data_IF_004318589847
#
_entry.id   IF_004318589847
#
_cell.length_a   1.000
_cell.length_b   1.000
_cell.length_c   1.000
_cell.angle_alpha   90.00
_cell.angle_beta   90.00
_cell.angle_gamma   90.00
#
_symmetry.space_group_name_H-M   'P 1'
#
loop_
_entity.id
_entity.type
_entity.pdbx_description
1 polymer ?
#
# COMPACT_ATOMS: atom_id res chain seq x y z
N UNK A 1 23.98 -3.62 22.83
CA UNK A 1 23.42 -4.51 23.24
C UNK A 1 23.40 -3.70 24.95
N UNK A 2 21.80 -4.31 25.24
CA UNK A 2 21.03 -3.33 26.78
C UNK A 2 21.96 -4.26 27.85
N UNK A 3 22.10 -5.60 27.93
CA UNK A 3 23.05 -6.21 28.70
C UNK A 3 24.22 -6.51 27.92
N UNK A 4 25.35 -6.69 29.21
CA UNK A 4 26.40 -6.99 28.42
C UNK A 4 26.86 -8.23 28.73
N UNK A 5 28.23 -8.77 28.67
CA UNK A 5 28.55 -10.36 29.15
C UNK A 5 28.55 -11.18 30.19
N UNK A 6 28.25 -10.28 31.13
CA UNK A 6 28.40 -10.25 32.81
C UNK A 6 26.69 -10.26 33.20
N UNK A 7 25.48 -9.93 32.13
CA UNK A 7 24.19 -10.14 31.92
C UNK A 7 23.89 -8.49 33.00
N UNK A 8 24.56 -7.94 33.52
CA UNK A 8 24.43 -6.72 33.57
C UNK A 8 23.77 -5.58 33.12
N UNK A 9 22.83 -4.54 33.55
CA UNK A 9 22.69 -3.65 32.06
C UNK A 9 23.55 -2.45 32.07
N UNK A 10 24.08 -2.73 31.48
CA UNK A 10 24.51 -1.14 30.21
C UNK A 10 23.95 -0.09 30.85
N UNK A 11 24.72 1.41 30.55
CA UNK A 11 24.41 2.56 30.19
C UNK A 11 22.78 2.36 28.96
N UNK A 12 23.40 1.88 28.16
CA UNK A 12 22.15 1.93 27.35
C UNK A 12 20.57 1.26 27.60
N UNK A 13 21.26 0.10 28.58
CA UNK A 13 19.98 -0.85 28.54
C UNK A 13 19.03 0.18 29.62
N UNK A 14 19.83 1.02 30.49
CA UNK A 14 19.03 2.19 31.52
C UNK A 14 18.54 2.51 30.85
N UNK A 15 18.92 3.65 29.71
CA UNK A 15 18.54 4.51 29.01
C UNK A 15 16.81 3.76 28.33
N UNK A 16 17.10 2.54 27.75
CA UNK A 16 16.35 1.85 27.16
C UNK A 16 15.09 1.63 28.18
N UNK A 17 15.48 1.36 29.24
CA UNK A 17 14.30 1.15 30.69
C UNK A 17 13.52 2.57 30.76
N UNK A 18 14.71 3.41 30.65
CA UNK A 18 13.75 4.63 31.08
C UNK A 18 12.90 5.30 29.86
N UNK A 19 13.14 4.90 28.81
CA UNK A 19 12.43 5.67 27.64
C UNK A 19 10.53 4.24 27.92
N UNK A 20 10.64 3.92 29.06
CA UNK A 20 9.30 2.54 29.10
C UNK A 20 8.48 2.32 27.75
N UNK A 21 9.84 1.85 26.58
CA UNK A 21 9.32 1.27 25.16
C UNK A 21 9.91 0.02 25.31
N UNK A 22 9.04 -1.07 23.96
CA UNK A 22 9.60 -2.04 23.82
C UNK A 22 11.03 -1.70 23.14
N UNK A 23 12.30 -2.88 23.72
CA UNK A 23 13.77 -2.49 23.47
C UNK A 23 13.99 -2.59 21.94
N UNK A 24 12.94 -2.88 21.00
CA UNK A 24 13.17 -2.52 19.79
C UNK A 24 13.32 -1.34 19.26
N UNK A 25 12.25 -0.27 19.98
CA UNK A 25 11.51 0.96 20.09
C UNK A 25 12.78 2.07 20.34
N UNK A 26 13.27 1.31 21.48
CA UNK A 26 13.91 2.01 22.03
C UNK A 26 15.69 2.01 21.77
N UNK A 27 16.20 1.19 21.28
CA UNK A 27 17.37 0.90 20.36
C UNK A 27 17.46 1.65 19.12
N UNK A 28 16.06 1.63 18.28
CA UNK A 28 15.98 2.73 17.21
C UNK A 28 15.94 3.95 17.67
N UNK A 29 15.53 4.57 18.43
CA UNK A 29 15.82 5.95 18.78
C UNK A 29 17.08 6.52 19.39
N UNK A 30 17.50 5.61 19.89
CA UNK A 30 18.96 5.62 20.65
C UNK A 30 19.74 5.46 19.82
N UNK A 31 19.86 4.68 18.63
CA UNK A 31 20.69 4.55 18.12
C UNK A 31 20.66 5.65 16.07
N UNK A 32 19.59 6.20 16.55
CA UNK A 32 19.01 7.15 15.34
C UNK A 32 20.14 8.55 16.29
N UNK A 33 19.84 8.85 17.43
CA UNK A 33 20.67 10.20 18.43
C UNK A 33 22.35 9.98 18.34
N UNK A 34 22.68 8.55 18.37
CA UNK A 34 24.30 7.90 18.66
C UNK A 34 24.56 8.46 17.28
N UNK A 35 24.27 8.21 16.03
CA UNK A 35 24.60 8.06 14.83
C UNK A 35 24.52 9.41 14.07
N UNK A 36 23.22 10.10 14.05
CA UNK A 36 22.72 11.32 13.82
C UNK A 36 22.65 12.68 14.68
N UNK A 37 23.78 12.65 16.07
CA UNK A 37 23.26 13.53 16.89
C UNK A 37 22.77 14.49 16.55
N UNK A 38 23.29 15.51 15.78
CA UNK A 38 23.46 16.91 15.16
C UNK A 38 21.95 17.21 14.05
N UNK A 39 21.21 15.71 13.51
CA UNK A 39 20.32 16.38 12.83
C UNK A 39 18.91 16.04 14.11
N UNK A 40 18.88 17.47 14.78
CA UNK A 40 17.75 17.12 15.89
C UNK A 40 16.25 17.10 14.85
N UNK A 41 16.08 17.25 14.03
CA UNK A 41 14.80 17.01 12.99
C UNK A 41 14.44 15.61 13.05
N UNK A 42 15.33 14.65 12.86
CA UNK A 42 15.39 13.71 12.27
C UNK A 42 15.16 12.68 13.97
N UNK A 43 15.69 13.37 14.97
CA UNK A 43 15.03 12.68 15.81
C UNK A 43 13.85 12.80 16.05
N UNK A 44 13.61 14.12 16.39
CA UNK A 44 11.78 14.43 16.70
C UNK A 44 11.05 13.77 15.51
N UNK A 45 11.80 13.67 14.02
CA UNK A 45 10.72 12.13 13.10
C UNK A 45 10.37 11.05 13.99
N UNK A 46 11.21 10.65 14.57
CA UNK A 46 11.93 9.10 15.41
C UNK A 46 11.57 8.78 16.10
N UNK A 47 11.48 9.75 17.28
CA UNK A 47 10.16 10.10 17.92
C UNK A 47 8.39 10.20 18.03
N UNK A 48 8.31 10.53 16.88
CA UNK A 48 6.71 10.70 16.62
C UNK A 48 6.59 9.33 16.15
N UNK A 49 7.14 8.86 14.97
CA UNK A 49 6.89 7.26 14.57
C UNK A 49 6.94 6.24 15.47
N UNK A 50 7.80 6.45 16.35
CA UNK A 50 7.43 5.54 17.96
C UNK A 50 6.61 6.04 18.65
N UNK A 51 6.13 7.26 18.84
CA UNK A 51 5.02 7.32 19.49
C UNK A 51 3.81 6.88 19.07
N UNK A 52 3.61 7.17 17.74
CA UNK A 52 2.76 6.44 16.97
C UNK A 52 2.21 5.02 16.73
N UNK A 53 3.47 4.39 16.71
CA UNK A 53 3.47 2.94 16.96
C UNK A 53 3.50 2.38 18.08
N UNK A 54 3.30 3.40 19.36
CA UNK A 54 3.27 2.27 20.16
C UNK A 54 2.31 2.11 21.12
N UNK A 55 1.12 3.24 20.41
CA UNK A 55 -0.13 3.48 21.19
C UNK A 55 -0.69 2.24 20.48
N UNK A 56 -1.85 1.41 21.40
CA UNK A 56 -2.52 0.24 20.81
C UNK A 56 -3.64 0.65 20.13
N UNK A 57 -3.95 1.87 19.64
CA UNK A 57 -5.33 2.17 18.69
C UNK A 57 -5.07 3.49 17.99
N UNK A 58 -5.83 3.44 16.65
CA UNK A 58 -5.26 4.60 15.39
C UNK A 58 -5.30 5.73 16.02
N UNK A 59 -4.94 6.76 15.16
CA UNK A 59 -4.92 8.08 14.71
C UNK A 59 -6.38 8.81 14.79
N UNK A 60 -6.97 7.41 13.95
CA UNK A 60 -8.09 7.92 13.07
C UNK A 60 -9.27 7.64 14.02
N UNK A 61 -10.11 7.80 14.29
CA UNK A 61 -11.63 7.16 15.02
C UNK A 61 -11.86 6.42 13.96
N UNK A 62 -12.54 5.00 14.92
CA UNK A 62 -13.33 3.88 13.95
C UNK A 62 -14.65 3.93 14.59
N UNK A 63 -15.47 4.12 13.75
CA UNK A 63 -16.96 3.91 13.90
C UNK A 63 -16.99 2.90 13.12
N UNK A 64 -17.90 2.11 13.54
CA UNK A 64 -18.49 0.57 13.31
C UNK A 64 -19.90 0.39 12.53
N UNK A 65 -20.34 1.83 12.42
CA UNK A 65 -21.86 2.24 11.06
C UNK A 65 -20.98 1.90 9.35
N UNK A 66 -21.17 0.91 9.28
CA UNK A 66 -21.07 0.98 7.75
C UNK A 66 -19.77 1.07 7.03
N UNK A 67 -19.84 -0.91 6.08
CA UNK A 67 -18.68 -1.04 5.24
C UNK A 67 -18.23 -0.55 4.16
N UNK A 68 -19.20 0.55 3.93
CA UNK A 68 -18.76 1.95 2.73
C UNK A 68 -17.95 3.34 2.98
N UNK A 69 -17.37 3.44 4.41
CA UNK A 69 -16.89 4.45 5.17
C UNK A 69 -15.95 5.29 4.53
N UNK A 70 -14.46 4.41 4.03
CA UNK A 70 -13.19 5.06 3.72
C UNK A 70 -13.23 5.96 2.68
N UNK A 71 -13.90 5.23 1.18
CA UNK A 71 -13.07 6.47 0.18
C UNK A 71 -12.88 7.72 0.38
N UNK A 72 -14.00 8.65 0.83
CA UNK A 72 -13.71 9.78 0.77
C UNK A 72 -13.01 10.83 1.84
N UNK A 73 -12.37 9.73 2.97
CA UNK A 73 -11.49 10.52 3.45
C UNK A 73 -10.04 9.81 2.99
N UNK A 74 -10.31 8.54 2.20
CA UNK A 74 -8.70 8.14 1.69
C UNK A 74 -8.67 9.53 0.45
N UNK A 75 -9.62 10.19 -0.27
CA UNK A 75 -9.33 10.66 -1.01
C UNK A 75 -8.70 12.35 -0.78
N UNK A 76 -9.03 12.79 0.79
CA UNK A 76 -8.56 14.13 1.18
C UNK A 76 -7.33 14.11 1.46
N UNK A 77 -7.12 13.07 2.08
CA UNK A 77 -5.56 13.23 3.36
C UNK A 77 -4.59 12.11 2.41
N UNK A 78 -5.21 12.03 0.85
CA UNK A 78 -3.95 11.04 0.06
C UNK A 78 -3.33 12.06 -1.11
N UNK A 79 -4.18 13.03 -1.59
CA UNK A 79 -3.56 13.96 -2.73
C UNK A 79 -2.39 14.44 -2.25
N UNK A 80 -2.36 14.21 -1.15
CA UNK A 80 -0.78 15.23 -0.82
C UNK A 80 0.10 13.97 -0.26
N UNK A 81 -0.46 12.09 -0.39
CA UNK A 81 0.54 10.99 0.24
C UNK A 81 1.22 11.48 -0.81
N UNK A 82 1.09 11.15 -1.97
CA UNK A 82 2.36 11.35 -3.14
C UNK A 82 3.71 11.61 -2.71
N UNK A 83 3.70 12.50 -1.95
CA UNK A 83 5.39 13.32 -1.53
C UNK A 83 5.85 11.91 -0.75
N UNK A 84 5.44 11.50 -0.08
CA UNK A 84 6.40 11.21 1.20
C UNK A 84 6.70 9.28 1.06
N UNK A 85 6.28 8.85 0.01
CA UNK A 85 6.37 7.34 -0.16
C UNK A 85 6.89 6.44 1.01
N UNK A 86 5.90 6.66 2.39
CA UNK A 86 6.11 6.19 3.14
C UNK A 86 4.65 6.40 4.15
N UNK A 87 4.25 5.21 4.42
CA UNK A 87 3.22 5.28 5.57
C UNK A 87 3.38 5.91 7.24
N UNK A 88 4.75 5.73 7.33
CA UNK A 88 5.23 6.30 8.51
C UNK A 88 4.95 7.61 8.10
N UNK A 89 5.62 8.30 7.51
CA UNK A 89 6.20 9.49 6.87
C UNK A 89 4.50 10.35 7.37
N UNK A 90 3.38 9.70 6.24
CA UNK A 90 2.26 9.89 5.87
C UNK A 90 1.60 10.47 7.15
N UNK A 91 1.62 9.33 8.39
CA UNK A 91 0.96 9.31 9.77
C UNK A 91 1.70 10.74 10.66
N UNK A 92 3.13 10.90 10.30
CA UNK A 92 3.79 12.29 11.11
C UNK A 92 3.19 13.73 10.49
N UNK A 93 3.39 13.44 8.92
CA UNK A 93 2.17 14.65 8.37
C UNK A 93 0.85 14.66 9.49
N UNK A 94 0.16 13.75 9.01
CA UNK A 94 -1.51 14.10 9.79
C UNK A 94 -1.19 14.25 11.08
N UNK A 95 -0.01 14.48 12.07
CA UNK A 95 0.13 14.61 13.48
C UNK A 95 0.85 15.69 13.44
N UNK A 96 1.50 16.45 12.32
CA UNK A 96 1.83 16.98 12.82
C UNK A 96 0.96 18.69 12.19
N UNK A 97 -0.04 18.26 10.89
CA UNK A 97 -0.60 19.41 10.83
C UNK A 97 -2.13 19.52 12.22
N UNK A 98 -2.29 18.41 12.67
CA UNK A 98 -3.15 18.71 13.61
C UNK A 98 -2.30 19.09 15.01
N UNK A 99 -0.96 19.22 14.87
CA UNK A 99 -0.43 19.80 16.16
C UNK A 99 -0.10 21.58 16.04
N UNK A 100 -0.38 21.71 14.33
CA UNK A 100 0.30 23.02 13.73
C UNK A 100 -0.97 23.83 14.18
N UNK A 101 -2.56 22.96 14.31
CA UNK A 101 -3.64 23.58 14.52
C UNK A 101 -3.66 24.05 15.80
N UNK A 102 -4.34 25.22 15.84
CA UNK A 102 -4.26 25.78 17.20
C UNK A 102 -2.98 26.38 17.76
N UNK A 103 -1.54 26.02 17.43
CA UNK A 103 -0.84 27.25 18.27
C UNK A 103 -1.03 28.02 18.16
N UNK A 104 -0.29 28.73 19.26
CA UNK A 104 -0.51 30.02 20.10
C UNK A 104 0.95 30.72 19.41
N UNK A 105 0.33 31.76 18.49
CA UNK A 105 1.84 32.81 18.52
C UNK A 105 2.11 33.21 19.91
N UNK A 106 3.85 33.35 20.24
CA UNK A 106 4.19 33.63 21.75
C UNK A 106 3.76 35.22 21.64
N UNK A 107 4.51 35.82 20.59
CA UNK A 107 4.64 37.21 20.79
C UNK A 107 3.20 37.89 20.82
N UNK A 108 2.31 37.66 19.90
CA UNK A 108 0.50 37.92 19.93
C UNK A 108 -0.04 37.51 20.93
N UNK A 109 0.37 36.40 21.73
CA UNK A 109 -0.81 35.70 22.41
C UNK A 109 -2.20 34.87 21.38
N UNK A 110 -2.21 34.84 19.98
CA UNK A 110 -3.40 34.34 19.17
C UNK A 110 -2.71 33.60 19.03
N UNK A 111 -4.10 32.31 19.07
CA UNK A 111 -3.88 31.50 18.02
C UNK A 111 -3.80 31.67 16.46
N UNK A 112 -3.30 31.07 15.65
CA UNK A 112 -2.81 31.13 14.23
C UNK A 112 -3.43 31.11 13.59
N UNK A 113 -4.69 29.94 14.10
CA UNK A 113 -6.00 29.46 13.31
C UNK A 113 -7.17 29.69 13.09
N UNK A 114 -7.17 30.53 14.63
CA UNK A 114 -8.53 31.08 15.20
C UNK A 114 -8.55 32.76 15.45
N UNK A 115 -7.03 33.34 15.53
CA UNK A 115 -6.86 34.73 16.09
C UNK A 115 -7.20 35.41 17.23
N UNK A 116 -8.48 34.05 18.06
CA UNK A 116 -8.77 34.51 19.49
C UNK A 116 -7.32 34.61 20.47
N UNK A 117 -7.23 35.41 21.05
CA UNK A 117 -6.12 35.65 22.42
C UNK A 117 -6.45 35.01 23.49
N UNK A 118 -5.25 34.20 23.99
CA UNK A 118 -5.19 33.35 25.16
C UNK A 118 -3.90 34.19 26.29
N UNK A 119 -4.97 34.60 27.28
CA UNK A 119 -4.32 34.92 28.30
C UNK A 119 -3.50 34.56 29.16
N UNK A 120 -3.57 33.16 29.13
CA UNK A 120 -2.73 31.96 30.15
C UNK A 120 -1.39 31.49 29.61
N UNK A 121 -0.75 31.08 30.22
CA UNK A 121 1.10 30.42 29.21
C UNK A 121 0.49 29.61 28.55
N UNK A 122 -0.96 28.81 28.46
CA UNK A 122 -1.08 28.05 27.29
C UNK A 122 -0.71 28.05 26.02
N UNK A 123 0.12 27.28 25.08
CA UNK A 123 0.99 26.85 24.30
C UNK A 123 -0.21 26.73 23.03
N UNK A 124 -1.17 26.22 23.52
CA UNK A 124 -2.28 25.46 22.15
C UNK A 124 -3.48 25.42 22.51
N UNK A 125 -4.26 26.42 21.58
CA UNK A 125 -5.79 26.50 21.48
C UNK A 125 -6.54 24.66 21.27
N UNK A 126 -6.91 24.44 22.24
CA UNK A 126 -7.78 23.04 22.52
C UNK A 126 -9.11 23.11 21.55
N UNK A 127 -9.73 24.15 21.25
CA UNK A 127 -10.82 24.17 20.17
C UNK A 127 -10.49 24.00 19.18
N UNK A 128 -9.52 24.47 18.56
CA UNK A 128 -8.81 24.43 17.01
C UNK A 128 -8.12 22.98 16.82
N UNK A 129 -7.89 22.47 17.66
CA UNK A 129 -7.28 21.31 17.23
C UNK A 129 -8.81 20.19 17.95
N UNK A 130 -9.38 20.29 18.67
CA UNK A 130 -11.00 19.58 18.41
C UNK A 130 -11.22 19.68 17.32
N UNK A 131 -11.67 20.90 16.90
CA UNK A 131 -12.52 20.98 15.38
C UNK A 131 -12.11 20.64 14.13
N UNK A 132 -10.36 20.45 14.44
CA UNK A 132 -9.82 20.07 13.09
C UNK A 132 -9.63 18.66 13.22
N UNK A 133 -9.32 18.03 14.43
CA UNK A 133 -9.60 16.57 14.92
C UNK A 133 -11.31 16.14 14.61
N UNK A 134 -12.19 16.45 14.42
CA UNK A 134 -13.37 16.33 14.39
C UNK A 134 -13.74 16.33 12.64
N UNK A 135 -13.21 17.55 12.20
CA UNK A 135 -13.22 17.69 10.70
C UNK A 135 -12.77 16.36 9.44
N UNK A 136 -11.29 15.68 10.42
CA UNK A 136 -10.52 15.07 10.03
C UNK A 136 -10.68 13.61 10.44
N UNK A 137 -11.92 13.23 11.29
CA UNK A 137 -11.90 12.02 11.76
C UNK A 137 -10.65 11.54 12.70
N UNK A 138 -9.81 12.30 13.51
CA UNK A 138 -9.00 11.71 14.47
C UNK A 138 -9.57 12.20 16.03
N UNK A 139 -8.72 11.13 16.18
CA UNK A 139 -9.03 10.80 17.98
C UNK A 139 -8.02 11.83 18.89
N UNK A 140 -8.63 13.32 18.65
CA UNK A 140 -7.85 14.14 19.67
C UNK A 140 -6.92 13.51 20.48
N UNK A 141 -7.93 12.87 21.35
CA UNK A 141 -7.09 12.04 22.83
C UNK A 141 -5.64 11.74 22.23
N UNK A 142 -5.89 10.37 21.72
CA UNK A 142 -4.53 10.13 20.84
C UNK A 142 -3.48 10.89 20.65
N UNK A 143 -3.81 11.50 20.08
CA UNK A 143 -3.36 13.00 19.20
C UNK A 143 -2.21 13.51 20.44
N UNK A 144 -3.33 13.86 21.61
CA UNK A 144 -2.63 14.11 22.67
C UNK A 144 -1.57 13.33 23.56
N UNK A 145 -1.96 12.03 23.22
CA UNK A 145 -0.75 11.08 24.16
C UNK A 145 0.27 11.02 23.48
N UNK A 146 0.29 11.05 21.90
CA UNK A 146 1.30 11.10 20.79
C UNK A 146 2.20 12.13 21.22
N UNK A 147 1.55 13.60 21.37
CA UNK A 147 2.61 15.02 21.36
C UNK A 147 3.27 14.76 23.06
N UNK A 148 2.08 14.14 23.78
CA UNK A 148 3.06 14.68 25.46
C UNK A 148 4.15 12.89 25.13
N UNK A 149 3.74 11.88 24.71
CA UNK A 149 5.39 11.22 24.80
C UNK A 149 6.09 11.30 23.54
N UNK A 150 6.07 11.99 22.61
CA UNK A 150 7.17 12.91 21.84
C UNK A 150 8.23 13.24 22.98
N UNK A 151 7.58 14.45 23.27
CA UNK A 151 8.45 15.05 24.30
C UNK A 151 9.16 14.51 25.47
N UNK A 152 8.39 13.07 26.13
CA UNK A 152 8.68 12.74 26.69
C UNK A 152 10.35 11.95 26.40
N UNK A 153 10.25 11.12 25.34
CA UNK A 153 10.94 10.67 24.56
C UNK A 153 11.94 11.35 24.23
N UNK A 154 11.95 12.83 23.82
CA UNK A 154 13.24 13.48 23.14
C UNK A 154 13.45 14.28 24.55
N UNK A 155 13.09 14.27 25.42
CA UNK A 155 13.31 14.80 27.01
C UNK A 155 14.49 13.86 27.58
N UNK A 156 13.79 12.76 27.87
CA UNK A 156 14.74 11.84 27.96
C UNK A 156 16.20 11.39 27.47
N UNK A 157 16.27 11.18 26.12
CA UNK A 157 17.44 11.26 25.48
C UNK A 157 18.54 12.37 25.43
N UNK A 158 17.97 13.20 25.54
CA UNK A 158 19.11 14.46 25.73
C UNK A 158 19.36 14.73 26.82
N UNK A 159 18.57 14.46 27.89
CA UNK A 159 19.08 14.57 29.25
C UNK A 159 20.26 13.43 29.56
N UNK A 160 20.24 12.31 29.14
CA UNK A 160 20.86 10.98 29.42
C UNK A 160 21.82 11.63 28.00
N UNK A 161 22.11 12.17 27.29
CA UNK A 161 23.22 12.67 26.21
C UNK A 161 24.71 12.07 26.65
N UNK A 162 25.00 12.21 28.13
CA UNK A 162 26.23 11.98 28.56
C UNK A 162 26.81 10.71 29.10
N UNK A 163 25.43 9.85 29.26
CA UNK A 163 25.57 8.36 28.82
C UNK A 163 26.08 7.75 28.09
N UNK A 164 25.95 8.12 26.75
CA UNK A 164 25.49 7.76 25.12
C UNK A 164 27.08 8.64 24.82
N UNK A 165 28.59 7.43 24.21
CA UNK A 165 29.55 8.11 23.49
C UNK A 165 28.51 8.05 22.19
N UNK A 166 29.16 9.25 21.28
CA UNK A 166 28.50 9.64 20.21
C UNK A 166 29.53 8.54 19.22
N UNK A 167 29.12 7.28 18.20
CA UNK A 167 29.79 7.02 17.27
C UNK A 167 30.20 7.87 15.69
N UNK A 168 30.81 9.17 15.78
CA UNK A 168 31.12 9.75 14.61
C UNK A 168 31.23 8.00 13.91
N UNK A 169 30.09 8.18 12.70
CA UNK A 169 30.94 7.19 11.47
C UNK A 169 31.27 8.37 10.68
N UNK A 170 32.04 8.67 9.68
CA UNK A 170 33.00 8.36 8.56
C UNK A 170 31.71 7.92 7.54
N UNK A 171 32.36 9.11 6.74
CA UNK A 171 32.44 9.37 4.91
C UNK A 171 30.61 9.39 4.71
N UNK A 172 29.64 9.88 5.47
CA UNK A 172 28.21 9.35 4.68
C UNK A 172 27.92 10.47 3.67
N UNK A 173 28.35 9.63 2.23
CA UNK A 173 26.96 10.39 0.88
C UNK A 173 25.78 10.67 1.99
N UNK A 174 25.21 12.28 1.43
CA UNK A 174 24.04 12.71 2.35
C UNK A 174 22.57 11.53 1.82
N UNK A 175 22.54 10.53 2.54
CA UNK A 175 21.59 9.60 2.61
C UNK A 175 20.29 10.85 2.97
N UNK A 176 19.14 10.59 2.44
CA UNK A 176 17.80 11.00 2.62
C UNK A 176 17.23 10.59 4.38
N UNK A 177 16.87 11.43 4.90
CA UNK A 177 16.19 10.80 6.41
C UNK A 177 15.03 9.58 6.30
N UNK A 178 14.32 9.67 5.08
CA UNK A 178 13.81 8.57 5.04
C UNK A 178 15.08 6.99 4.67
N UNK A 179 16.09 6.99 3.95
CA UNK A 179 16.86 5.86 3.70
C UNK A 179 17.65 5.80 4.77
N UNK A 180 18.01 6.44 5.97
CA UNK A 180 18.46 6.51 7.64
C UNK A 180 17.78 5.59 7.86
N UNK A 181 15.98 6.20 8.36
CA UNK A 181 15.18 5.47 8.88
C UNK A 181 14.94 4.10 8.38
N UNK A 182 14.86 3.60 7.20
CA UNK A 182 14.70 2.20 6.72
C UNK A 182 15.95 1.42 6.99
N UNK A 183 17.08 1.71 6.58
CA UNK A 183 18.44 0.83 7.26
C UNK A 183 18.19 0.51 8.50
N UNK A 184 17.98 1.08 9.43
CA UNK A 184 16.97 1.19 10.61
C UNK A 184 16.51 0.20 11.45
N UNK A 185 15.33 0.33 10.89
CA UNK A 185 14.40 -0.52 10.77
C UNK A 185 14.41 -1.70 10.25
N UNK A 186 15.04 -1.85 9.05
CA UNK A 186 15.62 -3.15 8.30
C UNK A 186 16.02 -3.87 9.47
N UNK A 187 17.46 -3.22 10.15
CA UNK A 187 18.22 -4.17 10.98
C UNK A 187 17.39 -4.17 12.78
N UNK A 188 16.62 -3.67 13.00
CA UNK A 188 15.96 -4.03 14.03
C UNK A 188 15.08 -4.94 14.21
N UNK A 189 14.02 -5.01 13.20
CA UNK A 189 12.87 -5.88 12.97
C UNK A 189 13.06 -6.38 11.72
N UNK A 190 14.10 -7.62 11.52
CA UNK A 190 14.15 -8.36 10.48
C UNK A 190 13.21 -9.07 9.68
N UNK A 191 11.78 -9.37 10.93
CA UNK A 191 10.92 -10.36 11.05
C UNK A 191 9.99 -9.64 10.14
N UNK A 192 9.73 -8.59 10.15
CA UNK A 192 8.42 -7.46 9.80
C UNK A 192 8.96 -7.35 8.40
N UNK A 193 10.48 -7.83 7.53
CA UNK A 193 9.99 -7.42 6.16
C UNK A 193 9.53 -8.31 5.43
N UNK A 194 8.93 -7.25 4.90
CA UNK A 194 8.08 -7.93 3.59
C UNK A 194 8.40 -7.89 1.84
N UNK A 195 8.08 -8.23 0.75
CA UNK A 195 8.07 -8.12 -0.54
C UNK A 195 7.04 -8.09 -1.04
N UNK A 196 6.25 -7.17 -1.58
CA UNK A 196 5.18 -7.33 -2.85
C UNK A 196 4.87 -8.99 -3.79
N UNK A 197 3.79 -9.46 -3.45
CA UNK A 197 3.76 -10.83 -4.26
C UNK A 197 3.75 -10.18 -5.55
N UNK A 198 3.47 -9.38 -6.03
CA UNK A 198 2.82 -8.41 -7.65
C UNK A 198 3.56 -7.09 -7.77
N UNK A 199 4.58 -6.45 -7.79
CA UNK A 199 5.06 -5.00 -7.70
C UNK A 199 3.94 -4.23 -8.52
N UNK A 200 2.73 -4.51 -9.23
CA UNK A 200 1.94 -3.61 -9.78
C UNK A 200 0.43 -3.80 -9.15
N UNK A 201 0.19 -4.58 -8.39
CA UNK A 201 -0.58 -5.18 -7.96
C UNK A 201 -0.63 -5.27 -6.36
N UNK A 202 -0.44 -4.29 -5.91
CA UNK A 202 -0.10 -4.06 -4.06
C UNK A 202 -1.33 -4.77 -3.36
N UNK A 203 -2.38 -4.99 -3.90
CA UNK A 203 -3.84 -5.32 -3.24
C UNK A 203 -3.54 -6.57 -3.11
N UNK A 204 -3.02 -7.46 -3.98
CA UNK A 204 -2.33 -8.88 -4.00
C UNK A 204 -1.47 -9.12 -2.29
N UNK A 205 -1.18 -8.28 -1.91
CA UNK A 205 -1.01 -7.90 -0.49
C UNK A 205 1.08 -8.54 -0.91
N UNK A 206 1.53 -8.64 0.35
CA UNK A 206 2.77 -9.10 0.72
C UNK A 206 3.29 -10.69 1.18
N UNK A 207 4.45 -11.42 1.42
CA UNK A 207 5.17 -12.41 1.55
C UNK A 207 5.77 -11.79 2.62
N UNK A 208 5.59 -12.12 4.32
CA UNK A 208 6.60 -11.37 5.17
C UNK A 208 7.88 -12.50 4.62
N UNK A 209 9.17 -12.12 4.86
CA UNK A 209 9.85 -13.05 4.53
C UNK A 209 10.51 -13.84 5.66
N UNK A 210 10.97 -13.41 6.92
CA UNK A 210 11.15 -14.58 7.94
C UNK A 210 10.35 -15.22 8.50
N UNK A 211 8.87 -15.16 8.09
CA UNK A 211 7.42 -15.62 8.73
C UNK A 211 6.83 -16.16 8.20
N UNK A 212 7.29 -16.33 6.39
CA UNK A 212 7.04 -17.23 5.17
C UNK A 212 5.47 -17.03 5.82
N UNK A 213 4.74 -15.87 6.09
CA UNK A 213 3.02 -15.18 6.04
C UNK A 213 2.95 -14.54 4.75
N UNK A 214 1.79 -14.73 4.34
CA UNK A 214 1.31 -14.14 3.24
C UNK A 214 0.36 -12.70 4.42
N UNK A 215 0.24 -11.85 3.62
CA UNK A 215 -0.57 -10.67 4.68
C UNK A 215 -1.21 -9.66 3.69
N UNK A 216 -2.30 -9.22 3.81
CA UNK A 216 -2.92 -8.31 2.94
C UNK A 216 -2.44 -6.58 3.32
N UNK A 217 -2.40 -5.67 2.70
CA UNK A 217 -1.70 -4.23 3.14
C UNK A 217 -3.09 -3.84 3.35
N UNK A 218 -3.15 -3.09 4.67
CA UNK A 218 -4.50 -1.96 4.96
C UNK A 218 -4.80 -1.35 3.57
N UNK A 219 -6.43 -1.29 3.48
CA UNK A 219 -6.61 -0.22 2.26
C UNK A 219 -6.53 1.20 2.49
N UNK A 220 -5.98 1.50 3.92
CA UNK A 220 -5.77 3.14 3.97
C UNK A 220 -4.07 3.45 3.45
N UNK A 221 -3.26 2.22 3.91
CA UNK A 221 -1.76 2.33 3.28
C UNK A 221 -1.93 2.93 2.25
N UNK A 222 -0.96 3.79 1.60
CA UNK A 222 -0.80 4.64 0.81
C UNK A 222 -0.42 3.87 -0.61
N UNK A 223 0.30 2.45 -0.24
CA UNK A 223 0.95 1.45 -1.24
C UNK A 223 -0.53 0.73 -1.42
N UNK A 224 -1.38 0.51 -1.40
CA UNK A 224 -2.20 -0.27 -2.10
C UNK A 224 -3.41 0.27 -3.14
N UNK A 225 -2.81 1.89 -3.25
CA UNK A 225 -3.11 2.93 -4.26
C UNK A 225 -3.01 3.23 -5.61
N UNK A 226 -1.80 2.55 -5.47
CA UNK A 226 -0.86 2.94 -6.88
C UNK A 226 0.19 1.35 -7.16
N UNK A 227 0.32 1.17 -8.59
CA UNK A 227 1.16 0.45 -8.97
C UNK A 227 2.67 0.99 -8.99
N UNK A 228 3.48 0.11 -8.52
CA UNK A 228 4.48 0.25 -7.81
C UNK A 228 5.59 -0.15 -9.18
N UNK A 229 6.65 0.51 -9.23
CA UNK A 229 8.23 -0.29 -10.20
C UNK A 229 9.12 -1.32 -9.31
N UNK A 230 9.07 -2.45 -10.15
CA UNK A 230 10.25 -3.44 -9.56
C UNK A 230 10.93 -3.06 -8.46
N UNK A 231 11.81 -1.60 -8.45
CA UNK A 231 12.62 -0.98 -7.27
C UNK A 231 12.06 -0.74 -5.73
N UNK A 232 10.70 -0.83 -5.79
CA UNK A 232 10.14 -0.42 -4.75
C UNK A 232 9.20 -1.47 -4.35
N UNK A 233 9.70 -2.71 -4.25
CA UNK A 233 9.19 -4.31 -3.99
C UNK A 233 9.56 -4.38 -2.25
N UNK A 234 10.55 -3.54 -1.67
CA UNK A 234 10.44 -4.41 -0.33
C UNK A 234 10.25 -3.30 0.56
N UNK A 235 9.53 -3.90 1.73
CA UNK A 235 8.94 -2.93 2.83
C UNK A 235 9.59 -3.46 4.49
N UNK A 236 9.43 -2.84 5.31
CA UNK A 236 8.99 -2.79 6.74
C UNK A 236 7.33 -2.86 6.86
N UNK A 237 7.54 -3.48 7.76
CA UNK A 237 5.97 -3.60 7.96
C UNK A 237 5.52 -3.75 9.22
N UNK A 238 5.38 -1.91 9.78
CA UNK A 238 5.45 -2.10 11.37
C UNK A 238 3.83 -2.36 12.11
N UNK A 239 3.03 -2.60 11.58
CA UNK A 239 1.63 -2.87 12.14
C UNK A 239 1.81 -4.67 11.66
N UNK A 240 1.49 -5.42 12.25
CA UNK A 240 0.98 -7.00 11.77
C UNK A 240 0.02 -7.63 12.50
N UNK A 241 -0.93 -7.56 12.04
CA UNK A 241 -2.54 -8.08 12.94
C UNK A 241 -2.92 -9.25 12.02
N UNK A 242 -3.79 -9.71 13.06
CA UNK A 242 -4.28 -11.24 12.73
C UNK A 242 -5.84 -10.77 12.35
N UNK A 243 -6.63 -11.20 11.60
CA UNK A 243 -7.96 -10.87 11.77
C UNK A 243 -8.38 -11.69 12.40
N UNK A 244 -9.72 -11.66 12.94
CA UNK A 244 -10.82 -12.78 13.14
C UNK A 244 -11.16 -14.18 11.91
N UNK A 245 -10.85 -13.61 11.04
CA UNK A 245 -10.74 -14.88 9.92
C UNK A 245 -9.72 -15.25 9.31
N UNK A 246 -8.50 -15.08 10.47
CA UNK A 246 -7.32 -15.72 10.33
C UNK A 246 -6.72 -14.84 9.30
N UNK A 247 -6.28 -14.28 8.63
CA UNK A 247 -5.93 -13.27 7.33
C UNK A 247 -4.80 -12.38 8.72
N UNK A 248 -3.80 -12.27 7.88
CA UNK A 248 -3.08 -11.18 8.18
C UNK A 248 -2.94 -9.99 7.56
N UNK A 249 -3.15 -8.97 8.40
CA UNK A 249 -2.68 -7.04 7.52
C UNK A 249 -1.73 -6.87 8.33
N UNK A 250 -1.48 -5.37 6.96
CA UNK A 250 -0.20 -5.00 7.00
C UNK A 250 -0.52 -3.85 7.25
N UNK A 251 0.23 -2.92 8.33
CA UNK A 251 -0.04 -1.61 7.89
C UNK A 251 1.25 -0.86 8.67
N UNK A 252 1.78 0.66 8.20
CA UNK A 252 2.60 1.63 8.66
C UNK A 252 4.24 0.89 7.64
N UNK A 253 3.47 0.92 6.58
CA UNK A 253 4.16 0.42 5.69
C UNK A 253 5.81 1.71 5.40
N UNK A 254 7.30 1.07 5.14
CA UNK A 254 8.14 1.65 4.73
C UNK A 254 9.38 1.12 3.89
N UNK A 255 9.36 1.87 2.90
CA UNK A 255 10.54 1.24 1.68
C UNK A 255 11.88 0.81 2.84
N UNK A 256 12.48 0.20 1.97
CA UNK A 256 13.85 -0.22 2.32
C UNK A 256 14.53 -0.97 1.08
N UNK A 257 16.18 -0.14 1.43
CA UNK A 257 17.19 -0.63 0.43
C UNK A 257 16.97 -2.22 0.22
N UNK A 258 16.99 -2.05 -1.47
CA UNK A 258 17.38 -3.79 -1.62
C UNK A 258 18.41 -4.40 -1.96
N UNK A 259 19.24 -3.38 -1.92
CA UNK A 259 21.13 -4.13 -2.42
C UNK A 259 21.30 -5.63 -1.82
N UNK A 260 20.78 -6.40 -0.44
CA UNK A 260 20.77 -7.01 0.25
C UNK A 260 19.67 -8.14 1.08
N UNK A 261 18.93 -7.97 0.21
CA UNK A 261 17.90 -8.42 0.24
C UNK A 261 17.12 -9.59 -1.04
N UNK A 262 17.03 -10.22 -0.49
CA UNK A 262 17.16 -12.25 -1.46
C UNK A 262 15.33 -11.44 -2.26
N UNK A 263 16.50 -12.21 -3.75
CA UNK A 263 15.25 -11.64 -4.94
C UNK A 263 13.59 -12.38 -4.25
N UNK A 264 12.33 -11.51 -5.13
CA UNK A 264 11.22 -12.34 -4.86
C UNK A 264 11.18 -13.62 -5.31
N UNK A 265 10.83 -14.60 -5.40
CA UNK A 265 10.87 -15.97 -5.15
C UNK A 265 9.17 -16.21 -6.33
N UNK A 266 8.83 -14.85 -6.33
CA UNK A 266 7.30 -15.11 -6.47
C UNK A 266 7.51 -14.68 -8.24
N UNK A 267 7.88 -15.64 -9.38
CA UNK A 267 7.55 -15.31 -10.66
C UNK A 267 6.12 -15.27 -11.68
N UNK A 268 6.10 -14.99 -12.79
CA UNK A 268 5.07 -15.41 -13.44
C UNK A 268 5.37 -16.87 -13.87
N UNK A 269 4.49 -17.39 -13.82
CA UNK A 269 3.81 -18.67 -13.68
C UNK A 269 3.06 -18.98 -15.43
N UNK A 270 2.09 -18.72 -15.02
CA UNK A 270 0.99 -18.68 -16.48
C UNK A 270 0.99 -17.38 -17.31
N UNK A 271 1.07 -17.36 -18.61
CA UNK A 271 0.20 -15.83 -19.34
C UNK A 271 -0.63 -17.06 -20.31
N UNK A 272 -1.64 -16.84 -20.43
CA UNK A 272 -3.12 -17.19 -21.52
C UNK A 272 -3.44 -15.40 -21.69
N UNK A 273 -3.05 -15.49 -23.73
CA UNK A 273 -3.58 -15.00 -24.28
C UNK A 273 -5.02 -15.18 -24.66
N UNK A 274 -5.97 -14.42 -25.14
CA UNK A 274 -7.52 -14.95 -25.55
C UNK A 274 -8.42 -15.58 -24.75
N UNK A 275 -7.88 -15.13 -23.24
CA UNK A 275 -9.06 -15.78 -22.18
C UNK A 275 -10.26 -14.53 -22.22
N UNK A 276 -11.41 -15.00 -22.86
CA UNK A 276 -12.76 -14.70 -22.16
C UNK A 276 -12.90 -14.27 -21.06
N UNK A 277 -14.56 -13.26 -20.33
CA UNK A 277 -14.90 -13.45 -19.54
C UNK A 277 -15.45 -14.44 -19.32
N UNK A 278 -16.09 -15.54 -19.57
CA UNK A 278 -16.82 -16.19 -19.52
C UNK A 278 -15.99 -17.24 -18.71
N UNK A 279 -14.69 -17.53 -19.62
CA UNK A 279 -13.86 -18.39 -19.22
C UNK A 279 -13.06 -17.97 -17.67
N UNK A 280 -12.90 -16.64 -17.86
CA UNK A 280 -12.29 -15.64 -16.51
C UNK A 280 -12.95 -16.14 -15.31
N UNK A 281 -13.79 -16.02 -15.59
CA UNK A 281 -14.99 -15.96 -14.12
C UNK A 281 -15.07 -17.73 -13.64
N UNK A 282 -14.90 -18.92 -14.67
CA UNK A 282 -14.63 -19.73 -13.86
C UNK A 282 -13.11 -19.79 -13.30
N UNK A 283 -12.61 -19.49 -14.25
CA UNK A 283 -10.94 -19.80 -13.46
C UNK A 283 -10.69 -19.03 -12.27
N UNK A 284 -11.32 -17.61 -12.07
CA UNK A 284 -11.53 -17.22 -10.84
C UNK A 284 -11.88 -17.64 -9.91
N UNK A 285 -13.06 -18.56 -10.18
CA UNK A 285 -13.72 -19.50 -8.80
C UNK A 285 -12.94 -20.18 -8.70
N UNK A 286 -12.15 -20.94 -9.47
CA UNK A 286 -11.37 -22.22 -8.96
C UNK A 286 -10.09 -21.64 -8.13
N UNK A 287 -10.06 -20.05 -8.80
CA UNK A 287 -8.31 -19.93 -8.21
C UNK A 287 -8.69 -19.34 -6.71
N UNK A 288 -10.29 -18.86 -6.78
CA UNK A 288 -10.50 -18.01 -5.68
C UNK A 288 -10.93 -19.83 -4.29
N UNK A 289 -11.34 -21.03 -4.80
CA UNK A 289 -11.29 -21.98 -3.64
C UNK A 289 -10.20 -22.54 -3.38
N UNK A 290 -9.16 -22.77 -4.26
CA UNK A 290 -7.66 -22.99 -4.35
C UNK A 290 -6.90 -22.00 -3.33
N UNK A 291 -7.14 -20.83 -3.22
CA UNK A 291 -6.20 -19.78 -2.48
C UNK A 291 -5.93 -20.24 -0.78
N UNK A 292 -7.24 -21.27 -0.61
CA UNK A 292 -7.44 -21.99 1.48
C UNK A 292 -6.00 -22.93 1.07
N UNK A 293 -5.92 -22.95 0.20
CA UNK A 293 -5.17 -24.81 0.24
C UNK A 293 -3.64 -24.05 0.17
N UNK A 294 -2.88 -24.69 1.17
CA UNK A 294 -1.21 -24.00 1.98
C UNK A 294 -0.42 -24.18 0.82
N UNK A 295 -0.47 -24.89 -0.70
CA UNK A 295 0.32 -24.32 -1.45
C UNK A 295 0.58 -23.56 -2.65
N UNK A 296 -1.23 -23.02 -2.57
CA UNK A 296 -1.57 -21.90 -3.67
C UNK A 296 -1.34 -20.39 -2.68
N UNK A 297 -1.25 -20.41 -1.30
CA UNK A 297 -0.89 -19.16 -0.89
C UNK A 297 -0.30 -17.66 -1.33
N UNK A 298 1.00 -18.50 -2.01
CA UNK A 298 1.60 -17.10 -2.78
C UNK A 298 1.48 -17.17 -4.45
N UNK A 299 -0.17 -17.82 -4.93
CA UNK A 299 -0.98 -17.31 -5.99
C UNK A 299 -1.73 -16.10 -6.06
N UNK A 300 -0.98 -15.15 -7.30
CA UNK A 300 -1.92 -13.99 -7.57
C UNK A 300 -1.82 -13.83 -9.11
N UNK A 301 -2.82 -13.18 -9.18
CA UNK A 301 -4.31 -13.81 -10.39
C UNK A 301 -4.28 -11.88 -10.81
N UNK A 302 -3.83 -11.95 -11.85
CA UNK A 302 -4.41 -10.51 -12.76
C UNK A 302 -5.07 -11.11 -14.30
N UNK A 303 -6.31 -10.40 -14.35
CA UNK A 303 -6.72 -10.12 -15.63
C UNK A 303 -6.96 -8.67 -16.20
N UNK A 304 -6.48 -8.65 -17.61
CA UNK A 304 -6.50 -7.53 -18.50
C UNK A 304 -7.72 -7.74 -19.61
N UNK A 305 -9.22 -6.81 -19.08
CA UNK A 305 -9.94 -7.13 -20.10
C UNK A 305 -10.03 -6.38 -21.41
N UNK A 306 -8.85 -5.73 -21.90
CA UNK A 306 -8.90 -5.35 -22.62
C UNK A 306 -7.80 -6.07 -23.56
N UNK A 307 -6.75 -6.47 -23.25
CA UNK A 307 -6.24 -7.63 -23.94
C UNK A 307 -6.96 -9.14 -23.73
N UNK A 308 -7.53 -9.35 -23.02
CA UNK A 308 -7.74 -10.60 -22.75
C UNK A 308 -6.82 -11.26 -22.29
N UNK A 309 -5.83 -11.11 -21.80
CA UNK A 309 -4.54 -11.57 -21.37
C UNK A 309 -4.79 -12.17 -19.47
N UNK A 310 -4.72 -13.27 -19.08
CA UNK A 310 -5.04 -14.07 -17.76
C UNK A 310 -3.16 -13.78 -17.72
N UNK A 311 -3.03 -13.24 -16.44
CA UNK A 311 -1.62 -13.74 -15.79
C UNK A 311 -1.79 -14.10 -14.58
N UNK A 312 -0.89 -15.11 -13.98
CA UNK A 312 -1.04 -16.02 -12.62
C UNK A 312 0.76 -16.11 -13.07
N UNK A 313 0.71 -15.41 -11.00
CA UNK A 313 2.04 -15.34 -10.68
C UNK A 313 2.28 -15.96 -9.42
N UNK A 314 3.19 -16.89 -9.01
CA UNK A 314 3.40 -17.66 -7.58
C UNK A 314 4.81 -18.14 -8.03
N UNK A 315 4.53 -18.95 -6.97
CA UNK A 315 6.21 -20.25 -7.37
C UNK A 315 6.32 -20.81 -7.99
N UNK A 316 7.64 -21.22 -8.48
CA UNK A 316 7.92 -21.63 -9.69
C UNK A 316 8.03 -23.73 -9.27
N UNK A 317 7.70 -24.02 -7.90
CA UNK A 317 7.03 -25.20 -7.84
C UNK A 317 5.78 -25.53 -7.92
N UNK A 318 5.00 -24.13 -7.94
CA UNK A 318 3.50 -24.33 -8.11
C UNK A 318 2.91 -24.46 -9.08
N UNK A 319 3.63 -24.25 -10.76
CA UNK A 319 3.69 -24.50 -11.95
C UNK A 319 2.72 -25.78 -12.77
N UNK A 320 3.49 -26.76 -12.33
CA UNK A 320 2.53 -28.00 -13.36
C UNK A 320 1.16 -28.46 -12.77
N UNK A 321 1.01 -28.04 -10.95
CA UNK A 321 -0.36 -28.53 -10.33
C UNK A 321 -1.29 -27.54 -10.37
N UNK A 322 -0.97 -26.02 -10.79
CA UNK A 322 -1.99 -25.07 -11.14
C UNK A 322 -2.16 -25.22 -12.67
N UNK A 323 -1.27 -25.87 -13.51
CA UNK A 323 -1.55 -26.34 -14.76
C UNK A 323 -2.35 -27.92 -14.77
N UNK A 324 -2.29 -28.42 -14.12
CA UNK A 324 -3.14 -29.46 -14.15
C UNK A 324 -4.72 -29.26 -13.50
N UNK A 325 -4.28 -28.42 -12.81
CA UNK A 325 -5.94 -27.56 -12.15
C UNK A 325 -6.66 -26.97 -13.29
N UNK A 326 -6.17 -26.15 -14.20
CA UNK A 326 -6.54 -25.22 -14.89
C UNK A 326 -6.77 -25.99 -16.21
N UNK A 327 -5.70 -26.97 -17.09
CA UNK A 327 -5.92 -27.49 -17.80
C UNK A 327 -7.80 -27.85 -17.68
N UNK A 328 -8.62 -28.61 -17.25
CA UNK A 328 -9.69 -28.75 -17.48
C UNK A 328 -10.47 -27.77 -18.40
N UNK A 329 -10.32 -26.52 -17.94
CA UNK A 329 -11.04 -25.79 -17.83
C UNK A 329 -10.59 -24.78 -19.40
N UNK A 330 -8.98 -24.41 -19.05
CA UNK A 330 -8.04 -24.76 -20.51
C UNK A 330 -8.64 -25.07 -21.57
N UNK A 331 -8.76 -26.19 -21.71
CA UNK A 331 -9.15 -27.53 -22.75
C UNK A 331 -10.33 -28.51 -22.95
N UNK A 332 -11.37 -27.55 -21.90
CA UNK A 332 -12.51 -27.84 -22.38
C UNK A 332 -13.33 -26.86 -23.48
N UNK A 333 -13.54 -27.50 -24.73
CA UNK A 333 -13.36 -27.36 -26.18
C UNK A 333 -15.04 -27.18 -26.35
N UNK A 334 -15.58 -26.77 -25.35
CA UNK A 334 -17.32 -26.43 -24.98
C UNK A 334 -17.33 -24.74 -24.79
N UNK A 335 -16.30 -24.67 -25.06
CA UNK A 335 -16.30 -22.90 -25.57
C UNK A 335 -15.82 -22.54 -26.63
N UNK A 336 -16.70 -22.71 -27.78
CA UNK A 336 -16.21 -21.84 -28.95
C UNK A 336 -16.40 -20.49 -29.30
N UNK A 337 -16.21 -20.29 -28.07
CA UNK A 337 -16.58 -18.15 -27.98
C UNK A 337 -14.75 -17.95 -27.67
N UNK A 338 -14.06 -17.78 -28.65
CA UNK A 338 -13.44 -17.08 -28.51
C UNK A 338 -13.66 -15.26 -28.19
N UNK A 339 -13.31 -15.04 -26.94
CA UNK A 339 -13.85 -13.65 -27.20
C UNK A 339 -12.58 -12.77 -27.02
N UNK A 340 -12.55 -12.15 -28.03
CA UNK A 340 -11.15 -11.06 -28.06
C UNK A 340 -11.60 -10.10 -27.18
N UNK A 341 -9.99 -9.35 -26.73
CA UNK A 341 -10.57 -8.34 -25.78
C UNK A 341 -11.21 -6.92 -26.79
N UNK A 342 -11.58 -6.11 -26.39
CA UNK A 342 -11.81 -4.74 -27.04
C UNK A 342 -10.86 -4.19 -27.99
N UNK A 343 -11.13 -4.43 -28.90
CA UNK A 343 -10.41 -4.44 -30.51
C UNK A 343 -11.15 -2.58 -30.79
N UNK A 344 -9.82 -1.78 -30.41
CA UNK A 344 -10.93 -0.23 -30.32
C UNK A 344 -9.47 0.02 -31.49
N UNK A 345 -10.51 -0.43 -32.81
CA UNK A 345 -9.61 -0.44 -34.14
C UNK A 345 -10.33 1.04 -34.73
N UNK A 346 -10.36 2.32 -34.87
CA UNK A 346 -10.75 3.41 -35.63
C UNK A 346 -10.58 2.85 -37.20
N UNK A 347 -11.74 3.09 -37.83
CA UNK A 347 -11.45 2.68 -39.14
C UNK A 347 -11.68 4.40 -40.13
N UNK A 348 -11.45 4.66 -41.41
CA UNK A 348 -11.29 5.69 -42.10
C UNK A 348 -12.25 6.79 -41.89
N UNK A 349 -13.39 6.06 -41.03
CA UNK A 349 -14.46 7.45 -40.83
C UNK A 349 -14.91 7.12 -39.57
N UNK A 350 -14.44 7.06 -38.40
CA UNK A 350 -14.56 7.53 -37.22
C UNK A 350 -15.83 5.71 -36.42
N UNK A 351 -15.76 4.91 -37.21
CA UNK A 351 -16.49 3.89 -36.88
C UNK A 351 -15.24 2.90 -35.88
N UNK A 352 -15.71 2.43 -34.67
CA UNK A 352 -15.15 1.79 -33.75
C UNK A 352 -15.53 0.11 -33.65
N UNK A 353 -14.63 -0.71 -34.10
CA UNK A 353 -14.76 -1.78 -33.39
C UNK A 353 -14.84 -1.77 -32.11
N UNK A 354 -15.44 -1.98 -31.04
CA UNK A 354 -14.91 -2.52 -29.78
C UNK A 354 -15.04 -3.69 -28.95
N UNK A 355 -15.71 -4.47 -30.12
CA UNK A 355 -15.02 -6.26 -29.14
C UNK A 355 -15.40 -7.11 -30.58
N UNK A 356 -15.29 -8.21 -30.31
CA UNK A 356 -15.10 -9.17 -31.32
C UNK A 356 -15.60 -10.68 -30.56
N UNK A 357 -16.42 -11.15 -31.12
CA UNK A 357 -17.63 -12.27 -30.38
C UNK A 357 -16.52 -13.54 -31.44
N UNK A 358 -16.17 -14.72 -30.97
CA UNK A 358 -16.61 -15.33 -31.91
C UNK A 358 -17.82 -16.86 -31.62
N UNK A 359 -19.02 -16.72 -32.48
CA UNK A 359 -19.62 -17.54 -32.20
C UNK A 359 -19.28 -19.08 -32.91
N UNK A 360 -20.96 -20.05 -32.92
CA UNK A 360 -20.51 -21.03 -33.31
C UNK A 360 -19.67 -21.41 -35.01
N UNK A 361 -20.45 -20.22 -35.82
CA UNK A 361 -20.40 -20.27 -36.89
C UNK A 361 -20.18 -18.87 -37.92
N UNK A 362 -20.01 -18.42 -37.14
CA UNK A 362 -20.23 -16.40 -37.72
C UNK A 362 -19.27 -15.74 -36.60
N UNK A 363 -18.40 -14.68 -36.96
CA UNK A 363 -17.59 -13.63 -36.23
C UNK A 363 -18.89 -12.39 -35.66
N UNK A 364 -19.47 -12.20 -34.42
CA UNK A 364 -20.19 -11.31 -34.20
C UNK A 364 -19.26 -10.18 -34.01
N UNK A 365 -19.34 -8.73 -34.39
CA UNK A 365 -18.64 -7.19 -34.24
C UNK A 365 -19.43 -6.75 -33.71
N UNK A 366 -18.91 -6.17 -32.71
CA UNK A 366 -19.68 -4.98 -31.80
C UNK A 366 -19.30 -3.45 -32.38
N UNK A 367 -20.02 -3.02 -32.84
CA UNK A 367 -19.75 -1.52 -33.39
C UNK A 367 -20.06 -0.39 -32.93
N UNK A 368 -19.57 0.63 -32.84
CA UNK A 368 -19.86 1.85 -32.42
C UNK A 368 -19.51 3.07 -33.30
N UNK A 369 -20.24 3.66 -32.90
CA UNK A 369 -20.27 5.12 -34.29
C UNK A 369 -20.57 4.96 -35.63
N UNK A 370 -21.41 3.67 -35.18
CA UNK A 370 -21.97 3.52 -37.33
C UNK A 370 -22.17 4.93 -37.55
N UNK A 371 -21.90 5.38 -38.53
CA UNK A 371 -22.28 6.73 -39.40
C UNK A 371 -23.66 6.74 -40.01
N UNK A 372 -24.74 5.48 -39.74
CA UNK A 372 -25.86 5.37 -40.16
C UNK A 372 -26.92 4.93 -39.08
N UNK A 373 -27.94 5.59 -38.73
CA UNK A 373 -29.08 5.49 -37.72
C UNK A 373 -30.28 4.37 -38.13
N UNK A 374 -29.76 3.19 -38.96
CA UNK A 374 -30.36 2.53 -39.24
C UNK A 374 -29.96 1.06 -40.05
N UNK A 375 -30.13 -0.01 -39.51
CA UNK A 375 -29.01 -1.55 -40.26
C UNK A 375 -29.14 -1.42 -41.52
N UNK A 376 -30.31 -1.16 -42.53
CA UNK A 376 -30.04 -1.03 -43.87
C UNK A 376 -29.11 -0.11 -44.29
N UNK A 377 -29.22 0.84 -43.96
CA UNK A 377 -27.90 2.05 -44.28
C UNK A 377 -26.57 1.52 -43.50
N UNK A 378 -26.69 0.75 -42.55
CA UNK A 378 -25.14 0.13 -41.99
C UNK A 378 -25.04 -0.62 -42.83
N UNK A 379 -25.87 -1.63 -43.21
CA UNK A 379 -25.18 -2.60 -44.89
C UNK A 379 -25.01 -2.16 -46.13
N UNK A 380 -25.69 -1.11 -46.47
CA UNK A 380 -25.35 -0.39 -47.71
C UNK A 380 -23.64 -0.03 -47.69
N UNK A 381 -23.49 0.56 -46.72
CA UNK A 381 -22.33 1.18 -46.13
C UNK A 381 -21.52 0.43 -46.27
N UNK A 382 -21.43 -0.83 -45.59
CA UNK A 382 -20.30 -1.87 -45.13
C UNK A 382 -19.87 -2.59 -46.65
N UNK A 383 -21.26 -2.68 -47.35
CA UNK A 383 -20.99 -3.12 -48.69
C UNK A 383 -19.90 -2.18 -49.43
N UNK A 384 -20.28 -0.62 -49.36
CA UNK A 384 -19.77 -0.04 -50.08
C UNK A 384 -18.28 0.49 -50.05
N UNK A 385 -18.09 0.33 -48.80
CA UNK A 385 -17.01 0.78 -47.91
C UNK A 385 -15.86 -0.30 -47.55
N UNK A 386 -16.29 -1.55 -47.61
CA UNK A 386 -15.85 -2.77 -47.16
C UNK A 386 -15.81 -4.28 -47.99
N UNK A 387 -16.88 -3.99 -48.70
CA UNK A 387 -17.31 -5.37 -49.73
C UNK A 387 -17.65 -6.28 -49.37
N UNK A 388 -18.25 -6.23 -48.08
CA UNK A 388 -18.92 -6.85 -47.20
C UNK A 388 -20.07 -7.39 -47.75
N UNK A 389 -20.91 -8.37 -48.09
CA UNK A 389 -22.23 -8.86 -48.68
C UNK A 389 -23.25 -9.00 -48.08
N UNK A 390 -24.34 -8.71 -47.99
CA UNK A 390 -25.62 -8.78 -46.96
C UNK A 390 -25.54 -10.26 -46.58
N UNK A 391 -25.56 -11.12 -47.22
CA UNK A 391 -25.37 -12.56 -46.77
C UNK A 391 -24.21 -12.56 -45.83
N UNK A 392 -23.23 -12.18 -45.78
CA UNK A 392 -22.30 -12.16 -44.68
C UNK A 392 -22.46 -11.37 -43.59
N UNK A 393 -23.45 -10.66 -43.29
CA UNK A 393 -24.01 -10.28 -42.40
C UNK A 393 -25.13 -10.41 -41.75
N UNK A 394 -24.92 -10.60 -40.15
CA UNK A 394 -26.48 -11.37 -39.50
C UNK A 394 -26.70 -10.29 -38.78
N UNK A 395 -28.19 -9.81 -38.16
CA UNK A 395 -28.63 -9.01 -37.60
C UNK A 395 -29.00 -9.93 -36.75
N UNK A 396 -28.45 -9.64 -34.88
CA UNK A 396 -28.78 -10.05 -34.16
C UNK A 396 -30.63 -9.41 -33.26
N UNK A 397 -31.62 -10.08 -33.39
CA UNK A 397 -32.88 -9.95 -32.79
C UNK A 397 -32.59 -9.46 -31.40
#
# INVERSE_FOLDING_TARGET
MCIDKEEKLTRRGELSAALSLSPRFSAFMINIYIEHKDNRDLLSRVAAIVAILSIPTSLFLINDSTHDFNDNICHSTMSDADEYNSDLFNLCKVFNDWREKGTINRTTHKCITCNKSYQDRSKTCQSCRKKHSLMNELNNQILQLVENSIKFYIDTITDARWKLTPRSKTDNKKSSDRDIIGEHLQKLFPDHIGHLLVSHLPDEGIRLIASDLRAIIDNRSIYVQRAHDDKRKYFVAMLIARSLSGKYIVNGLHQIPTDQLPESPIEQLIVRENIGRSVNKEIRTVFNSIRLESWAKWLSYEYDPNSCRLTIWGLKTERSHLESILQPILTSTHYKIIEFGSIRATFQNGLICSAVELMADALRLHLQRVPCRTYEKLQQWLKIKLDLNRHDIKENN
#
